data_IF_960418282474
#
_entry.id   IF_960418282474
#
_cell.length_a   1.000
_cell.length_b   1.000
_cell.length_c   1.000
_cell.angle_alpha   90.00
_cell.angle_beta   90.00
_cell.angle_gamma   90.00
#
_symmetry.space_group_name_H-M   'P 1'
#
loop_
_entity.id
_entity.type
_entity.pdbx_description
1 polymer ?
#
# COMPACT_ATOMS: atom_id res chain seq x y z
N UNK A 1 -0.20 1.80 16.85
CA UNK A 1 0.13 2.66 16.17
C UNK A 1 0.04 2.43 14.73
N UNK A 2 -0.65 3.26 13.97
CA UNK A 2 -0.51 2.78 12.83
C UNK A 2 0.79 2.74 11.69
N UNK A 3 1.11 2.31 10.75
CA UNK A 3 2.49 3.08 10.12
C UNK A 3 2.54 3.55 9.53
N UNK A 4 1.50 4.63 9.20
CA UNK A 4 1.64 5.79 8.88
C UNK A 4 1.78 6.76 10.00
N UNK A 5 1.48 7.03 11.13
CA UNK A 5 1.70 7.25 12.19
C UNK A 5 3.64 6.97 12.78
N UNK A 6 3.84 5.48 12.27
CA UNK A 6 5.21 5.39 12.53
C UNK A 6 6.61 6.50 11.50
N UNK A 7 5.96 6.02 10.38
CA UNK A 7 6.10 6.95 9.37
C UNK A 7 6.43 8.63 9.23
N UNK A 8 5.77 8.79 10.37
CA UNK A 8 5.31 10.46 10.53
C UNK A 8 6.28 10.82 11.55
N UNK A 9 6.21 9.38 12.28
CA UNK A 9 7.29 9.95 14.22
C UNK A 9 8.87 9.90 13.01
N UNK A 10 9.10 9.05 12.66
CA UNK A 10 10.36 9.00 12.09
C UNK A 10 10.68 9.96 11.47
N UNK A 11 9.99 10.90 10.71
CA UNK A 11 10.15 12.05 10.12
C UNK A 11 10.65 12.94 11.12
N UNK A 12 10.16 13.09 11.98
CA UNK A 12 10.09 13.80 13.10
C UNK A 12 11.33 13.53 14.08
N UNK A 13 11.90 12.56 14.16
CA UNK A 13 12.82 12.44 14.60
C UNK A 13 14.19 12.28 14.21
N UNK A 14 14.12 12.88 13.10
CA UNK A 14 15.50 12.41 12.47
C UNK A 14 16.10 13.83 12.88
N UNK A 15 17.18 14.03 12.96
CA UNK A 15 18.20 15.26 13.75
C UNK A 15 19.33 15.27 12.25
N UNK A 16 19.32 14.72 11.98
CA UNK A 16 20.19 14.45 10.40
C UNK A 16 19.07 14.75 9.13
N UNK A 17 18.10 15.31 9.03
CA UNK A 17 17.77 15.75 8.00
C UNK A 17 18.30 15.64 6.55
N UNK A 18 18.09 15.06 5.88
CA UNK A 18 18.69 15.12 4.38
C UNK A 18 17.48 15.04 3.27
N UNK A 19 17.41 16.27 3.05
CA UNK A 19 16.66 17.08 2.17
C UNK A 19 16.62 16.51 0.67
N UNK A 20 15.68 15.26 0.59
CA UNK A 20 15.30 14.10 -0.86
C UNK A 20 14.90 13.09 -0.35
N UNK A 21 14.54 12.46 0.63
CA UNK A 21 14.07 10.92 0.53
C UNK A 21 12.96 10.99 1.51
N UNK A 22 12.16 12.11 1.92
CA UNK A 22 10.40 12.66 2.30
C UNK A 22 9.97 12.14 1.23
N UNK A 23 10.26 13.14 0.06
CA UNK A 23 9.47 13.00 -0.97
C UNK A 23 9.00 11.63 -1.84
N UNK A 24 10.30 11.16 -1.66
CA UNK A 24 9.81 9.07 -2.11
C UNK A 24 9.04 8.73 -1.12
N UNK A 25 9.60 8.73 0.51
CA UNK A 25 8.68 8.44 1.41
C UNK A 25 6.83 9.13 1.32
N UNK A 26 6.90 10.05 0.99
CA UNK A 26 5.55 10.61 0.76
C UNK A 26 4.92 10.04 -0.85
N UNK A 27 5.46 10.10 -1.79
CA UNK A 27 5.13 9.32 -3.18
C UNK A 27 4.86 8.18 -2.92
N UNK A 28 5.38 7.12 -1.92
CA UNK A 28 5.08 5.92 -2.01
C UNK A 28 3.64 5.54 -1.13
N UNK A 29 3.34 6.51 0.02
CA UNK A 29 2.49 6.63 1.12
C UNK A 29 1.43 7.09 0.13
N UNK A 30 1.51 8.21 -1.13
CA UNK A 30 0.36 8.76 -1.60
C UNK A 30 -0.46 7.33 -3.01
N UNK A 31 1.06 6.75 -3.39
CA UNK A 31 0.46 5.76 -4.50
C UNK A 31 -0.27 4.47 -3.69
N UNK A 32 0.16 4.38 -2.48
CA UNK A 32 -0.43 3.38 -1.35
C UNK A 32 -1.96 3.53 -1.09
N UNK A 33 -2.03 4.69 -0.98
CA UNK A 33 -3.58 5.18 -0.57
C UNK A 33 -4.57 5.17 -1.78
N UNK A 34 -3.84 5.15 -2.84
CA UNK A 34 -5.29 4.81 -4.55
C UNK A 34 -5.13 3.71 -4.48
N UNK A 35 -6.25 3.24 -4.38
CA UNK A 35 -7.25 2.00 -4.99
C UNK A 35 -6.61 1.30 -6.09
N UNK A 36 -6.37 0.51 -6.25
CA UNK A 36 -5.56 -0.20 -7.40
C UNK A 36 -6.07 -1.44 -7.38
N UNK A 37 -6.54 -2.11 -8.49
CA UNK A 37 -7.49 -3.13 -8.76
C UNK A 37 -6.22 -4.73 -8.67
N UNK A 38 -6.40 -5.16 -8.01
CA UNK A 38 -6.45 -6.78 -7.34
C UNK A 38 -6.02 -7.57 -9.06
N UNK A 39 -4.93 -8.29 -8.65
CA UNK A 39 -4.35 -9.16 -9.54
C UNK A 39 -4.37 -10.48 -9.53
N UNK A 40 -5.39 -11.11 -10.57
CA UNK A 40 -5.91 -12.63 -10.73
C UNK A 40 -4.48 -13.42 -11.39
N UNK A 41 -3.85 -13.79 -11.12
CA UNK A 41 -2.98 -14.81 -11.65
C UNK A 41 -3.69 -16.51 -11.40
N UNK A 42 -4.36 -17.17 -10.28
CA UNK A 42 -5.10 -18.28 -10.31
C UNK A 42 -5.95 -17.68 -9.74
N UNK A 43 -7.37 -18.51 -10.23
CA UNK A 43 -8.49 -17.97 -9.78
C UNK A 43 -9.02 -17.58 -8.42
N UNK A 44 -8.25 -18.38 -7.47
CA UNK A 44 -8.80 -18.55 -6.23
C UNK A 44 -7.73 -17.26 -5.13
N UNK A 45 -6.88 -17.31 -5.94
CA UNK A 45 -5.54 -16.08 -5.43
C UNK A 45 -5.35 -15.20 -5.48
N UNK A 46 -6.18 -14.07 -5.23
CA UNK A 46 -6.12 -12.51 -5.91
C UNK A 46 -4.62 -11.96 -4.73
N UNK A 47 -3.78 -11.20 -5.82
CA UNK A 47 -2.20 -10.80 -5.10
C UNK A 47 -2.24 -9.56 -4.98
N UNK A 48 -1.84 -8.74 -4.37
CA UNK A 48 -1.75 -6.98 -4.21
C UNK A 48 -0.95 -6.76 -5.50
N UNK A 49 -1.57 -5.58 -6.04
CA UNK A 49 -1.07 -5.22 -7.02
C UNK A 49 0.76 -4.40 -6.57
N UNK A 50 0.67 -4.38 -5.47
CA UNK A 50 1.90 -3.75 -5.41
C UNK A 50 2.74 -4.36 -4.60
N UNK A 51 2.65 -5.25 -3.48
CA UNK A 51 4.02 -6.28 -3.17
C UNK A 51 3.65 -7.65 -3.66
N UNK A 52 2.60 -8.19 -4.50
CA UNK A 52 2.32 -9.28 -5.11
C UNK A 52 2.29 -10.51 -4.28
N UNK A 53 2.20 -10.25 -2.70
CA UNK A 53 1.83 -11.19 -1.85
C UNK A 53 0.32 -11.72 -2.22
N UNK A 54 -0.10 -12.78 -1.30
CA UNK A 54 -1.32 -13.49 -1.25
C UNK A 54 -2.16 -12.11 -0.72
N UNK A 55 -3.97 -11.70 -0.96
CA UNK A 55 -4.31 -11.56 0.03
C UNK A 55 -5.30 -12.55 0.39
N UNK A 56 -5.51 -13.14 1.59
CA UNK A 56 -6.13 -14.31 2.63
C UNK A 56 -6.94 -13.80 2.86
N UNK A 57 -7.56 -12.84 2.73
CA UNK A 57 -9.26 -12.12 3.20
C UNK A 57 -9.69 -11.52 1.90
N UNK A 58 -10.56 -12.36 1.52
CA UNK A 58 -11.89 -11.99 -0.10
C UNK A 58 -12.41 -10.52 0.34
N UNK A 59 -12.18 -9.52 -0.10
CA UNK A 59 -12.96 -8.20 -0.39
C UNK A 59 -12.00 -7.60 0.70
N UNK A 60 -10.55 -7.66 1.15
CA UNK A 60 -9.65 -6.79 1.82
C UNK A 60 -9.79 -5.30 1.26
N UNK A 61 -9.44 -4.40 2.02
CA UNK A 61 -9.94 -3.21 1.74
C UNK A 61 -8.34 -2.30 1.27
N UNK A 62 -7.22 -3.30 1.95
CA UNK A 62 -6.03 -2.45 2.08
C UNK A 62 -5.18 -4.32 2.00
N UNK A 63 -3.84 -4.00 1.86
CA UNK A 63 -2.97 -5.76 1.87
C UNK A 63 -2.06 -5.47 3.16
N UNK A 64 -2.64 -6.42 3.85
CA UNK A 64 -1.61 -6.79 4.92
C UNK A 64 -0.51 -6.70 5.08
N UNK A 65 0.06 -6.88 4.13
CA UNK A 65 1.76 -7.21 3.94
C UNK A 65 1.97 -5.85 3.88
N UNK A 66 1.84 -4.80 2.92
CA UNK A 66 1.98 -3.65 2.31
C UNK A 66 1.23 -2.34 2.48
N UNK A 67 -0.02 -2.59 3.00
CA UNK A 67 -1.28 -1.47 3.14
C UNK A 67 -1.66 -0.53 1.70
N UNK A 68 -0.97 -1.21 0.86
CA UNK A 68 -1.97 -0.84 -0.50
C UNK A 68 -3.40 -1.23 -0.78
N UNK A 69 -4.37 0.03 -0.82
CA UNK A 69 -5.61 -0.05 -1.03
C UNK A 69 -5.99 -0.69 -2.16
N UNK A 70 -7.11 -1.67 -1.99
CA UNK A 70 -7.12 -2.57 -2.86
C UNK A 70 -8.36 -2.20 -3.88
N UNK A 71 -8.64 -2.18 -5.03
CA UNK A 71 -9.80 -1.85 -6.04
C UNK A 71 -10.74 -3.35 -6.41
N UNK A 72 -11.36 -3.53 -5.67
CA UNK A 72 -12.49 -5.36 -6.39
C UNK A 72 -13.68 -4.64 -6.80
N UNK A 73 -13.70 -3.64 -7.39
CA UNK A 73 -14.42 -3.30 -8.55
C UNK A 73 -13.60 -4.16 -9.94
N UNK A 74 -15.37 -4.96 -10.26
CA UNK A 74 -15.27 -5.90 -11.55
C UNK A 74 -15.35 -4.42 -12.33
N UNK A 75 -14.59 -4.71 -13.70
CA UNK A 75 -14.65 -4.15 -14.58
C UNK A 75 -15.91 -4.31 -15.15
N UNK A 76 -16.95 -3.81 -14.75
CA UNK A 76 -17.83 -4.33 -15.37
C UNK A 76 -18.41 -2.89 -16.78
N UNK A 77 -17.66 -3.25 -17.91
CA UNK A 77 -18.06 -2.83 -19.14
C UNK A 77 -19.19 -3.77 -20.37
#
# INVERSE_FOLDING_TARGET
MNKYQEALNRLKLQENWQEGNELNVIQELIDKSIPKKVIWIFPDEPLCPFCRNPIDDDYARTSECCEQRLDWSDDEA
#
